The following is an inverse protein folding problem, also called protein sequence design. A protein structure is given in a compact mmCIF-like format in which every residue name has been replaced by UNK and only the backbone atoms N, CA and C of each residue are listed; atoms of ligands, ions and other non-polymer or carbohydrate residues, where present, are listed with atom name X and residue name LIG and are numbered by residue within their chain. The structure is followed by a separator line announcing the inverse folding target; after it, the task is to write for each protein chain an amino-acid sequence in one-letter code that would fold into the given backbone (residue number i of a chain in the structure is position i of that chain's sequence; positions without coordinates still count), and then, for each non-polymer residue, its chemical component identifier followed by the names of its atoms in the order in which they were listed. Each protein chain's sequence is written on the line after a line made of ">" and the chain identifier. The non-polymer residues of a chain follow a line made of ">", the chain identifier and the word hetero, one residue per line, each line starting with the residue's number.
data_IF_236188616744
#
_entry.id   IF_236188616744
#
_cell.length_a   1.000
_cell.length_b   1.000
_cell.length_c   1.000
_cell.angle_alpha   90.00
_cell.angle_beta   90.00
_cell.angle_gamma   90.00
#
_symmetry.space_group_name_H-M   'P 1'
#
loop_
_entity.id
_entity.type
_entity.pdbx_description
1 polymer ?
#
# COMPACT_ATOMS: atom_id res chain seq x y z
N UNK A 1 -6.82 5.96 22.34
CA UNK A 1 -6.14 4.48 21.21
C UNK A 1 -5.79 5.17 19.85
N UNK A 2 -4.70 6.26 19.63
CA UNK A 2 -4.68 6.80 18.56
C UNK A 2 -4.88 6.15 17.11
N UNK A 3 -5.00 6.75 16.08
CA UNK A 3 -5.75 5.94 14.75
C UNK A 3 -3.88 5.76 14.10
N UNK A 4 -3.93 5.05 13.87
CA UNK A 4 -2.67 4.37 13.51
C UNK A 4 -2.37 5.27 11.67
N UNK A 5 -3.52 5.32 11.10
CA UNK A 5 -3.38 6.00 9.66
C UNK A 5 -2.99 7.79 10.45
N UNK A 6 -2.98 8.18 11.44
CA UNK A 6 -2.64 9.42 11.84
C UNK A 6 -0.85 9.90 12.14
N UNK A 7 -1.05 8.77 12.80
CA UNK A 7 0.68 8.50 13.59
C UNK A 7 1.71 8.10 11.91
N UNK A 8 1.39 7.41 10.98
CA UNK A 8 1.97 7.75 9.63
C UNK A 8 1.93 8.84 9.08
N UNK A 9 0.48 9.60 8.83
CA UNK A 9 1.18 10.87 8.40
C UNK A 9 1.30 11.61 8.71
N UNK A 10 1.36 11.74 10.24
CA UNK A 10 2.74 12.63 10.96
C UNK A 10 3.99 12.09 10.76
N UNK A 11 4.56 11.25 10.35
CA UNK A 11 5.73 11.05 10.49
C UNK A 11 6.08 10.50 8.86
N UNK A 12 5.33 11.31 7.68
CA UNK A 12 5.25 11.53 6.51
C UNK A 12 4.95 10.68 5.14
N UNK A 13 4.20 9.34 5.85
CA UNK A 13 3.20 8.68 5.15
C UNK A 13 2.10 9.16 4.36
N UNK A 14 2.10 8.80 3.44
CA UNK A 14 0.96 9.07 2.33
C UNK A 14 -0.02 8.02 2.19
N UNK A 15 -1.39 8.02 2.30
CA UNK A 15 -2.07 6.93 1.94
C UNK A 15 -2.21 6.74 0.36
N UNK A 16 -2.10 5.58 -0.24
CA UNK A 16 -1.99 5.45 -1.65
C UNK A 16 -3.26 4.82 -2.19
N UNK A 17 -4.00 3.57 -1.42
CA UNK A 17 -4.92 3.19 -1.73
C UNK A 17 -5.79 3.48 -0.32
N UNK A 18 -7.10 3.37 -0.49
CA UNK A 18 -7.98 2.99 0.73
C UNK A 18 -9.09 2.73 0.21
N UNK A 19 -9.91 1.00 0.37
CA UNK A 19 -10.63 0.35 -0.02
C UNK A 19 -11.35 0.22 1.39
N UNK A 20 -12.51 0.66 1.19
CA UNK A 20 -13.89 0.44 2.71
C UNK A 20 -15.13 0.14 2.32
N UNK A 21 -14.90 -1.52 2.47
CA UNK A 21 -16.52 -1.96 1.72
C UNK A 21 -16.95 -2.45 2.90
N UNK A 22 -18.07 -3.45 3.01
CA UNK A 22 -19.02 -3.97 4.26
C UNK A 22 -17.63 -5.01 5.20
N UNK A 23 -17.16 -5.52 4.69
CA UNK A 23 -16.65 -7.09 4.68
C UNK A 23 -14.99 -7.08 4.18
N UNK A 24 -14.77 -6.10 3.71
CA UNK A 24 -13.45 -5.61 2.99
C UNK A 24 -12.66 -4.77 3.34
N UNK A 25 -11.51 -4.24 3.75
CA UNK A 25 -10.74 -3.24 4.18
C UNK A 25 -9.23 -3.40 3.64
N UNK A 26 -9.14 -2.34 2.74
CA UNK A 26 -7.87 -2.72 2.29
C UNK A 26 -7.30 -1.11 2.84
N UNK A 27 -5.74 -1.17 2.98
CA UNK A 27 -5.42 0.43 2.84
C UNK A 27 -4.01 0.44 2.74
N UNK A 28 -3.00 0.76 2.22
CA UNK A 28 -2.02 1.31 1.50
C UNK A 28 -1.25 2.48 2.21
N UNK A 29 -0.12 2.28 2.33
CA UNK A 29 0.98 3.53 2.77
C UNK A 29 1.75 3.43 2.30
N UNK A 30 2.34 4.66 1.87
CA UNK A 30 4.12 4.90 1.23
C UNK A 30 4.92 5.91 1.77
N UNK A 31 5.98 5.82 2.27
CA UNK A 31 6.98 6.70 2.19
C UNK A 31 7.88 6.98 1.18
N UNK A 32 7.56 7.83 0.44
CA UNK A 32 8.45 8.77 -0.72
C UNK A 32 10.28 8.98 -0.29
N UNK A 33 11.36 8.68 -0.73
CA UNK A 33 11.87 9.38 -0.88
C UNK A 33 12.23 10.40 -2.23
N UNK A 34 13.12 11.06 -2.74
CA UNK A 34 13.77 11.81 -3.27
C UNK A 34 13.73 10.94 -4.96
N UNK A 35 13.98 9.77 -5.17
CA UNK A 35 14.28 8.79 -5.86
C UNK A 35 13.66 7.35 -6.17
N UNK A 36 13.12 7.09 -4.84
CA UNK A 36 12.22 6.24 -4.84
C UNK A 36 11.35 5.66 -3.66
N UNK A 37 10.94 4.80 -3.20
CA UNK A 37 10.23 4.27 -2.32
C UNK A 37 10.82 4.17 -1.10
N UNK A 38 10.73 4.75 0.21
CA UNK A 38 11.51 4.52 1.27
C UNK A 38 10.49 3.65 2.20
N UNK A 39 9.47 3.02 1.98
CA UNK A 39 8.71 2.03 2.65
C UNK A 39 7.25 2.37 2.25
N UNK A 40 6.39 0.50 2.33
CA UNK A 40 5.60 0.32 1.89
C UNK A 40 4.27 -0.38 3.18
N UNK A 41 3.44 -0.31 3.34
CA UNK A 41 2.41 -0.99 4.59
C UNK A 41 1.23 -0.96 4.05
N UNK A 42 1.27 -2.20 3.75
CA UNK A 42 -0.01 -2.84 3.45
C UNK A 42 -0.91 -3.62 4.51
N UNK A 43 -2.23 -3.20 4.79
CA UNK A 43 -3.18 -3.76 6.02
C UNK A 43 -4.36 -4.10 4.40
N UNK A 44 -4.88 -5.69 4.69
CA UNK A 44 -5.66 -6.13 4.13
C UNK A 44 -7.06 -6.67 5.25
N UNK A 45 -7.94 -6.59 5.55
CA UNK A 45 -8.78 -7.62 6.90
C UNK A 45 -10.27 -7.72 5.87
N UNK A 46 -10.07 -8.93 5.66
CA UNK A 46 -11.14 -9.62 5.09
C UNK A 46 -12.03 -10.94 6.00
N UNK A 47 -11.49 -12.16 5.63
CA UNK A 47 -11.78 -13.67 6.24
C UNK A 47 -10.73 -13.56 6.89
N UNK A 48 -9.41 -13.39 6.42
CA UNK A 48 -8.00 -13.34 6.87
C UNK A 48 -7.44 -12.05 6.93
N UNK A 49 -6.57 -11.45 7.98
CA UNK A 49 -6.00 -10.17 8.33
C UNK A 49 -4.51 -10.55 7.96
N UNK A 50 -4.08 -9.91 7.11
CA UNK A 50 -2.52 -9.81 6.28
C UNK A 50 -1.90 -8.36 6.42
N UNK A 51 -0.86 -7.98 7.04
CA UNK A 51 0.15 -6.97 6.95
C UNK A 51 1.60 -7.16 6.51
N UNK A 52 1.44 -6.80 5.65
CA UNK A 52 2.86 -6.68 4.95
C UNK A 52 3.50 -4.90 5.12
N UNK A 53 4.67 -5.34 5.81
CA UNK A 53 5.56 -3.99 6.37
C UNK A 53 7.21 -3.84 5.13
N UNK A 54 7.25 -2.79 3.92
CA UNK A 54 8.74 -3.28 3.48
C UNK A 54 9.32 -1.84 3.66
N UNK A 55 10.51 -2.08 4.05
CA UNK A 55 11.65 -0.96 4.16
C UNK A 55 12.65 -0.81 3.73
N UNK A 56 12.62 0.00 3.01
CA UNK A 56 14.48 0.28 2.44
C UNK A 56 14.03 1.17 1.27
N UNK A 57 15.33 1.04 0.17
CA UNK A 57 15.52 2.21 -0.50
C UNK A 57 14.41 0.96 -2.16
N UNK A 58 13.13 1.31 -2.38
CA UNK A 58 12.68 0.75 -3.50
C UNK A 58 11.98 1.29 -4.46
N UNK A 59 12.87 0.96 -5.71
CA UNK A 59 12.81 1.25 -6.99
C UNK A 59 11.44 0.59 -7.38
N UNK A 60 10.49 1.63 -7.93
CA UNK A 60 9.68 1.09 -8.57
C UNK A 60 9.36 0.89 -10.12
N UNK A 61 10.54 1.00 -11.00
CA UNK A 61 10.77 0.21 -11.84
C UNK A 61 10.75 -1.76 -11.34
N UNK A 62 11.50 -1.60 -10.33
CA UNK A 62 11.21 -3.36 -9.77
C UNK A 62 10.33 -3.74 -9.60
N UNK A 63 9.45 -2.96 -8.62
CA UNK A 63 7.73 -3.21 -8.22
C UNK A 63 7.07 -3.40 -9.35
N UNK A 64 7.09 -3.12 -11.00
CA UNK A 64 6.43 -2.97 -12.19
C UNK A 64 6.78 -4.43 -12.92
N UNK A 65 8.09 -4.99 -12.95
CA UNK A 65 8.56 -5.89 -13.28
C UNK A 65 8.13 -7.22 -12.41
N UNK A 66 8.18 -6.91 -11.18
CA UNK A 66 7.35 -8.02 -9.95
C UNK A 66 5.85 -8.37 -10.24
N UNK A 67 5.16 -7.10 -10.79
CA UNK A 67 3.84 -6.94 -10.77
C UNK A 67 3.44 -7.19 -12.05
N UNK A 68 4.35 -7.38 -12.98
CA UNK A 68 3.79 -7.95 -14.51
C UNK A 68 4.23 -9.80 -14.52
N UNK A 69 4.78 -9.86 -13.44
CA UNK A 69 4.68 -11.40 -13.09
C UNK A 69 3.65 -12.16 -12.14
N UNK A 70 2.85 -11.09 -11.67
CA UNK A 70 2.21 -11.59 -11.41
C UNK A 70 1.15 -11.38 -11.96
N UNK A 71 -0.25 -12.30 -12.20
CA UNK A 71 -1.76 -11.52 -12.66
C UNK A 71 -2.72 -10.72 -12.06
N UNK A 72 -1.52 -9.69 -11.74
CA UNK A 72 -2.48 -8.31 -10.74
C UNK A 72 -3.05 -7.78 -11.92
N UNK A 73 -4.56 -8.21 -11.79
CA UNK A 73 -6.14 -7.65 -12.74
C UNK A 73 -5.97 -5.99 -12.64
N UNK A 74 -5.01 -5.61 -13.00
CA UNK A 74 -5.51 -3.79 -13.00
C UNK A 74 -6.80 -3.30 -13.43
N UNK A 75 -7.58 -3.40 -12.76
CA UNK A 75 -9.27 -2.86 -12.53
C UNK A 75 -9.08 -1.78 -13.03
N UNK A 76 -9.34 -1.27 -14.55
CA UNK A 76 -9.41 -0.30 -15.20
C UNK A 76 -11.26 -0.09 -14.96
N UNK A 77 -11.62 0.20 -14.07
CA UNK A 77 -13.40 0.26 -14.73
C UNK A 77 -13.76 0.66 -15.81
N UNK A 78 -14.10 -0.07 -16.87
CA UNK A 78 -14.28 1.32 -18.51
C UNK A 78 -15.31 2.00 -17.97
N UNK A 79 -15.14 3.38 -18.54
CA UNK A 79 -16.05 4.40 -18.04
C UNK A 79 -17.43 4.21 -19.29
#
# INVERSE_FOLDING_TARGET
>A
MRLMGTVLAEDGWQTIVSVSERDQFVRMFARSGVEGILGLVVMSLDDEAVFLNIVGDVDPEQIGRIGSRFRVATGTKPR
#
